data_IF_965137721460
#
_entry.id   IF_965137721460
#
_cell.length_a   1.000
_cell.length_b   1.000
_cell.length_c   1.000
_cell.angle_alpha   90.00
_cell.angle_beta   90.00
_cell.angle_gamma   90.00
#
_symmetry.space_group_name_H-M   'P 1'
#
loop_
_entity.id
_entity.type
_entity.pdbx_description
1 polymer ?
#
# COMPACT_ATOMS: atom_id res chain seq x y z
N UNK A 1 -7.36 -3.44 21.94
CA UNK A 1 -8.38 -3.03 21.08
C UNK A 1 -7.21 -3.06 20.18
N UNK A 2 -7.66 -2.98 18.74
CA UNK A 2 -6.85 -2.73 17.80
C UNK A 2 -6.62 -1.25 16.89
N UNK A 3 -5.38 -0.79 16.41
CA UNK A 3 -5.29 0.39 15.99
C UNK A 3 -6.42 0.79 15.16
N UNK A 4 -7.37 1.36 15.28
CA UNK A 4 -8.15 2.22 14.09
C UNK A 4 -7.43 3.86 13.79
N UNK A 5 -7.30 4.40 12.73
CA UNK A 5 -6.94 5.37 12.27
C UNK A 5 -7.63 6.32 12.08
N UNK A 6 -7.71 7.32 12.58
CA UNK A 6 -8.60 8.21 13.06
C UNK A 6 -8.65 9.84 11.67
N UNK A 7 -7.17 9.73 11.39
CA UNK A 7 -6.75 10.78 9.89
C UNK A 7 -7.28 9.90 8.68
N UNK A 8 -7.24 8.69 8.34
CA UNK A 8 -8.23 7.55 7.41
C UNK A 8 -8.55 6.55 7.62
N UNK A 9 -9.89 6.92 7.88
CA UNK A 9 -10.88 5.98 8.66
C UNK A 9 -11.18 5.22 7.64
N UNK A 10 -11.81 3.84 7.60
CA UNK A 10 -12.38 2.36 7.00
C UNK A 10 -13.99 2.77 6.93
N UNK A 11 -14.03 4.02 5.88
CA UNK A 11 -15.14 4.51 5.31
C UNK A 11 -14.96 5.08 4.01
N UNK A 12 -16.11 5.56 3.26
CA UNK A 12 -15.92 6.07 1.95
C UNK A 12 -14.94 7.41 1.50
N UNK A 13 -14.95 8.19 2.61
CA UNK A 13 -13.91 9.08 2.71
C UNK A 13 -12.42 9.07 2.39
N UNK A 14 -11.52 7.84 2.70
CA UNK A 14 -11.19 7.31 2.37
C UNK A 14 -11.00 6.57 0.88
N UNK A 15 -11.68 6.07 0.50
CA UNK A 15 -12.08 5.82 -0.94
C UNK A 15 -12.25 7.19 -2.06
N UNK A 16 -12.88 8.01 -1.95
CA UNK A 16 -13.41 8.86 -3.08
C UNK A 16 -13.08 10.14 -2.22
N UNK A 17 -13.45 11.22 -3.07
CA UNK A 17 -13.04 12.44 -3.06
C UNK A 17 -14.54 13.24 -2.23
N UNK A 18 -15.54 12.81 -2.79
CA UNK A 18 -16.98 14.15 -2.75
C UNK A 18 -17.80 12.54 -1.60
N UNK A 19 -17.48 11.74 -0.72
CA UNK A 19 -17.90 10.65 0.22
C UNK A 19 -18.76 9.13 -0.69
N UNK A 20 -18.84 9.63 -1.67
CA UNK A 20 -19.34 8.25 -2.35
C UNK A 20 -19.22 8.14 -4.25
N UNK A 21 -19.18 6.89 -4.09
CA UNK A 21 -19.30 6.98 -5.77
C UNK A 21 -20.42 5.66 -5.99
N UNK A 22 -21.73 6.18 -7.08
CA UNK A 22 -23.28 5.85 -6.81
C UNK A 22 -23.17 4.33 -7.44
N UNK A 23 -21.41 4.36 -8.04
CA UNK A 23 -21.23 3.08 -9.07
C UNK A 23 -20.37 1.76 -8.53
N UNK A 24 -20.27 1.63 -7.02
CA UNK A 24 -19.01 0.72 -6.11
C UNK A 24 -19.84 0.17 -5.35
N UNK A 25 -20.31 -1.28 -5.75
CA UNK A 25 -21.19 -1.81 -4.83
C UNK A 25 -20.01 -2.16 -3.17
N UNK A 26 -21.43 -2.29 -2.23
CA UNK A 26 -20.68 -2.53 -1.02
C UNK A 26 -19.36 -3.36 -0.24
N UNK A 27 -18.65 -2.28 -0.19
CA UNK A 27 -17.28 -1.99 0.16
C UNK A 27 -17.43 -2.15 1.76
N UNK A 28 -16.36 -3.73 1.93
CA UNK A 28 -16.35 -4.16 3.54
C UNK A 28 -14.78 -3.97 3.65
N UNK A 29 -14.52 -3.24 4.90
CA UNK A 29 -13.53 -2.91 5.19
C UNK A 29 -13.20 -4.12 6.55
N UNK A 30 -11.88 -4.73 6.10
CA UNK A 30 -11.43 -6.38 6.91
C UNK A 30 -9.71 -5.94 6.94
N UNK A 31 -9.69 -6.84 8.48
CA UNK A 31 -8.18 -7.18 8.48
C UNK A 31 -7.71 -8.50 7.93
N UNK A 32 -6.22 -8.51 7.64
CA UNK A 32 -5.79 -9.68 6.85
C UNK A 32 -5.99 -11.18 7.49
N UNK A 33 -6.59 -10.86 9.02
CA UNK A 33 -6.42 -11.76 9.69
C UNK A 33 -7.83 -12.33 9.34
N UNK A 34 -8.60 -11.62 8.84
CA UNK A 34 -10.29 -11.77 8.50
C UNK A 34 -10.05 -12.43 6.90
N UNK A 35 -8.91 -12.47 6.33
CA UNK A 35 -9.19 -13.10 4.97
C UNK A 35 -8.25 -14.19 4.96
N UNK A 36 -7.03 -14.73 5.94
CA UNK A 36 -6.16 -15.28 5.74
C UNK A 36 -5.48 -15.77 7.42
N UNK A 37 -5.41 -17.14 7.56
CA UNK A 37 -4.82 -17.78 8.35
C UNK A 37 -3.57 -17.07 8.75
N UNK A 38 -2.43 -17.20 8.23
CA UNK A 38 -1.19 -16.19 8.44
C UNK A 38 -1.12 -15.43 7.96
N UNK A 39 -1.11 -13.92 8.09
CA UNK A 39 -0.98 -12.89 6.96
C UNK A 39 0.58 -12.71 7.55
N UNK A 40 1.69 -12.16 6.31
CA UNK A 40 2.79 -11.82 6.81
C UNK A 40 3.11 -10.80 5.79
N UNK A 41 3.71 -9.36 6.56
CA UNK A 41 3.91 -7.74 5.84
C UNK A 41 4.24 -8.27 4.48
N UNK A 42 6.10 -8.17 5.06
CA UNK A 42 7.03 -8.90 3.95
C UNK A 42 7.53 -10.18 3.71
N UNK A 43 7.75 -10.44 2.40
CA UNK A 43 7.96 -11.77 2.18
C UNK A 43 9.65 -12.30 3.10
N UNK A 44 9.70 -13.40 2.58
CA UNK A 44 11.04 -13.70 3.26
C UNK A 44 12.19 -13.24 2.61
N UNK A 45 13.39 -13.49 2.94
CA UNK A 45 14.38 -12.60 1.96
C UNK A 45 14.73 -13.58 0.77
N UNK A 46 14.34 -12.90 -0.22
CA UNK A 46 14.78 -13.45 -1.75
C UNK A 46 13.64 -13.85 -2.52
N UNK A 47 12.51 -13.67 -1.68
CA UNK A 47 10.97 -14.02 -2.25
C UNK A 47 10.57 -12.79 -2.83
N UNK A 48 10.54 -11.39 -2.24
CA UNK A 48 10.41 -10.30 -2.76
C UNK A 48 10.27 -10.27 -4.57
N UNK A 49 9.69 -10.20 -5.32
CA UNK A 49 9.75 -10.62 -6.66
C UNK A 49 8.97 -9.69 -7.17
N UNK A 50 9.24 -8.81 -8.45
CA UNK A 50 8.53 -8.17 -9.39
C UNK A 50 6.79 -8.89 -9.93
N UNK A 51 6.76 -10.42 -9.86
CA UNK A 51 5.51 -10.90 -9.66
C UNK A 51 4.71 -10.81 -8.45
N UNK A 52 5.06 -10.33 -7.60
CA UNK A 52 4.29 -9.74 -6.34
C UNK A 52 3.32 -8.89 -6.58
N UNK A 53 3.39 -7.77 -7.38
CA UNK A 53 2.51 -7.06 -7.88
C UNK A 53 1.76 -7.64 -8.58
N UNK A 54 0.33 -7.23 -7.92
CA UNK A 54 -1.02 -7.54 -8.87
C UNK A 54 -1.71 -6.72 -8.76
N UNK A 55 -2.14 -5.60 -9.72
CA UNK A 55 -3.21 -4.61 -9.80
C UNK A 55 -4.66 -5.04 -9.46
N UNK A 56 -5.09 -4.01 -8.73
CA UNK A 56 -6.53 -4.14 -8.40
C UNK A 56 -7.67 -3.37 -9.59
N UNK A 57 -8.30 -2.95 -9.06
CA UNK A 57 -9.51 -2.13 -10.07
C UNK A 57 -8.84 -0.58 -9.86
N UNK A 58 -8.17 -0.47 -9.12
CA UNK A 58 -7.53 1.07 -9.42
C UNK A 58 -6.91 1.35 -10.48
N UNK A 59 -7.09 2.89 -10.88
CA UNK A 59 -6.46 3.21 -12.06
C UNK A 59 -4.80 4.19 -11.38
N UNK A 60 -3.91 3.32 -10.55
CA UNK A 60 -2.54 3.57 -9.81
C UNK A 60 -2.08 2.57 -10.23
N UNK A 61 -2.27 2.08 -11.63
CA UNK A 61 -0.63 1.43 -12.31
C UNK A 61 0.64 2.08 -12.01
N UNK A 62 0.70 3.52 -12.34
CA UNK A 62 2.02 4.24 -12.55
C UNK A 62 2.24 3.97 -10.78
N UNK A 63 1.67 4.04 -9.82
CA UNK A 63 1.99 3.67 -8.33
C UNK A 63 2.72 2.24 -8.14
N UNK A 64 1.87 1.07 -8.72
CA UNK A 64 2.26 -0.23 -8.79
C UNK A 64 3.29 -0.46 -9.80
N UNK A 65 4.08 -0.07 -10.91
CA UNK A 65 4.82 -0.26 -11.67
C UNK A 65 6.31 0.23 -11.20
N UNK A 66 6.05 1.30 -10.19
CA UNK A 66 7.09 1.98 -9.18
C UNK A 66 7.43 0.99 -8.16
N UNK A 67 6.22 0.50 -7.39
CA UNK A 67 6.35 -0.52 -6.48
C UNK A 67 7.17 -1.95 -6.97
N UNK A 68 6.62 -2.35 -7.95
CA UNK A 68 7.87 -3.72 -8.90
C UNK A 68 9.04 -3.43 -9.02
N UNK A 69 9.11 -1.92 -9.90
CA UNK A 69 10.59 -1.73 -9.93
C UNK A 69 11.32 -2.03 -8.95
N UNK A 70 11.04 -1.60 -7.17
CA UNK A 70 11.51 -1.32 -6.27
C UNK A 70 11.60 -3.23 -5.31
N UNK A 71 10.95 -3.61 -5.51
CA UNK A 71 10.78 -5.01 -4.93
C UNK A 71 11.32 -6.16 -4.78
N UNK A 72 12.24 -6.14 -5.86
CA UNK A 72 13.53 -6.96 -6.02
C UNK A 72 15.01 -6.25 -4.88
N UNK A 73 14.76 -5.22 -4.68
CA UNK A 73 15.62 -4.21 -4.12
C UNK A 73 15.42 -3.94 -2.48
N UNK A 74 15.85 -5.10 -1.76
CA UNK A 74 15.64 -5.54 -0.30
C UNK A 74 16.16 -4.17 0.28
N UNK A 75 16.86 -3.24 -0.01
CA UNK A 75 17.09 -2.09 1.04
C UNK A 75 16.52 -1.03 0.15
N UNK A 76 15.72 -1.04 -0.54
CA UNK A 76 14.54 0.20 -1.20
C UNK A 76 13.84 0.28 -0.22
N UNK A 77 12.94 -1.20 -0.20
CA UNK A 77 12.09 -1.63 0.58
C UNK A 77 11.77 -1.42 1.52
N UNK A 78 12.73 -1.87 2.86
CA UNK A 78 13.48 -1.83 4.04
C UNK A 78 13.21 -0.15 4.22
N UNK A 79 13.38 1.06 3.04
CA UNK A 79 13.44 2.49 3.07
C UNK A 79 11.63 2.30 3.36
N UNK A 80 11.02 2.07 2.84
CA UNK A 80 9.48 2.54 2.30
C UNK A 80 8.88 1.60 3.38
N UNK A 81 9.08 0.59 3.77
CA UNK A 81 8.31 -0.45 4.87
C UNK A 81 9.42 -0.86 5.93
N UNK A 82 9.64 -0.65 7.04
CA UNK A 82 10.65 -0.75 7.91
C UNK A 82 10.34 -1.82 8.39
N UNK A 83 11.05 -3.11 8.53
CA UNK A 83 10.62 -4.21 9.08
C UNK A 83 10.89 -4.58 10.50
N UNK A 84 11.04 -3.42 11.30
CA UNK A 84 11.23 -3.62 12.91
C UNK A 84 10.02 -3.39 13.67
N UNK A 85 9.04 -3.37 12.57
CA UNK A 85 7.48 -2.38 13.43
C UNK A 85 7.33 -4.34 13.41
N UNK A 86 5.50 -4.16 15.03
CA UNK A 86 5.10 -5.32 15.00
C UNK A 86 4.10 -5.82 13.80
N UNK A 87 3.97 -7.09 13.54
CA UNK A 87 3.36 -7.70 12.79
C UNK A 87 2.43 -8.60 13.23
N UNK A 88 1.29 -9.49 12.49
CA UNK A 88 0.69 -10.34 12.73
C UNK A 88 1.69 -11.48 13.59
N UNK A 89 1.05 -12.66 14.29
CA UNK A 89 2.06 -13.37 15.29
C UNK A 89 2.97 -12.63 16.33
N UNK A 90 3.17 -11.20 16.28
CA UNK A 90 4.11 -10.37 17.72
C UNK A 90 2.80 -10.45 18.91
N UNK A 91 3.01 -10.81 19.82
CA UNK A 91 2.76 -10.47 21.61
C UNK A 91 1.94 -9.02 21.33
N UNK A 92 3.37 -8.03 20.73
CA UNK A 92 2.96 -6.62 20.46
C UNK A 92 1.70 -5.97 19.33
N UNK A 93 1.56 -6.64 18.90
CA UNK A 93 0.66 -6.68 17.38
C UNK A 93 -0.54 -5.39 18.26
N UNK A 94 -0.61 -4.15 17.03
CA UNK A 94 -1.89 -3.60 17.63
C UNK A 94 -2.67 -3.39 16.09
N UNK A 95 -1.90 -3.88 15.43
CA UNK A 95 -2.89 -3.55 14.06
C UNK A 95 -2.32 -1.89 13.17
N UNK A 96 -1.24 -1.96 13.62
CA UNK A 96 -0.54 -0.59 13.16
C UNK A 96 0.54 -0.83 12.49
N UNK A 97 0.60 0.01 11.37
CA UNK A 97 1.59 -0.02 10.36
C UNK A 97 2.31 0.96 9.88
N UNK A 98 3.67 1.13 9.74
CA UNK A 98 4.05 2.40 9.15
C UNK A 98 5.14 2.15 8.09
N UNK A 99 4.91 3.27 7.41
CA UNK A 99 5.52 3.29 5.87
C UNK A 99 6.48 4.84 5.48
N UNK A 100 7.21 4.79 4.76
CA UNK A 100 7.47 6.18 4.89
C UNK A 100 7.99 6.43 3.28
N UNK A 101 7.73 7.85 2.66
CA UNK A 101 8.11 8.42 1.41
C UNK A 101 8.17 9.22 1.23
N UNK A 102 9.53 9.89 0.51
CA UNK A 102 9.99 10.70 0.54
C UNK A 102 9.27 11.92 -0.29
N UNK A 103 9.09 12.50 0.32
CA UNK A 103 8.34 14.12 -0.25
C UNK A 103 9.07 15.42 0.42
N UNK A 104 9.46 16.36 -0.77
CA UNK A 104 10.00 17.81 -0.77
C UNK A 104 11.38 17.58 0.13
N UNK A 105 12.16 16.61 -0.23
CA UNK A 105 13.59 16.73 0.43
C UNK A 105 13.64 15.57 1.63
N UNK A 106 12.39 15.29 2.49
CA UNK A 106 12.12 14.46 3.60
C UNK A 106 11.46 13.04 3.02
N UNK A 107 11.80 12.28 4.19
CA UNK A 107 11.28 10.97 4.43
C UNK A 107 9.97 11.54 5.56
N UNK A 108 9.09 10.93 4.88
CA UNK A 108 7.63 11.20 5.31
C UNK A 108 7.20 10.12 6.02
N UNK A 109 7.04 10.08 7.30
CA UNK A 109 6.70 8.51 7.94
C UNK A 109 4.60 8.57 7.85
N UNK A 110 4.13 7.71 7.29
CA UNK A 110 3.00 7.72 6.98
C UNK A 110 2.25 6.30 8.14
N UNK A 111 1.34 6.47 9.11
CA UNK A 111 0.99 5.41 9.81
C UNK A 111 -0.07 5.11 9.32
N UNK A 112 -0.84 3.56 9.30
CA UNK A 112 -1.95 3.32 8.84
C UNK A 112 -2.51 1.92 9.78
N UNK A 113 -3.98 2.07 10.17
CA UNK A 113 -4.39 0.50 10.51
C UNK A 113 -4.08 -0.78 9.03
N UNK A 114 -4.60 -1.34 9.64
CA UNK A 114 -4.35 -2.84 8.65
C UNK A 114 -5.50 -2.88 7.97
N UNK A 115 -6.83 -2.44 8.02
CA UNK A 115 -7.99 -3.00 7.41
C UNK A 115 -7.98 -2.60 6.17
N UNK A 116 -8.47 -3.20 5.10
CA UNK A 116 -8.33 -3.54 3.68
C UNK A 116 -9.56 -2.74 3.05
N UNK A 117 -9.73 -2.30 1.96
CA UNK A 117 -11.23 -2.61 0.87
C UNK A 117 -11.28 -3.62 0.46
N UNK A 118 -12.68 -4.43 0.90
CA UNK A 118 -12.59 -5.87 0.27
C UNK A 118 -14.21 -5.97 -0.45
N UNK A 119 -14.08 -6.79 -1.19
CA UNK A 119 -15.38 -6.86 -1.87
C UNK A 119 -15.74 -8.20 -1.93
N UNK A 120 -16.74 -9.24 -1.47
CA UNK A 120 -17.06 -10.69 -1.68
C UNK A 120 -15.68 -11.11 -0.94
N UNK A 121 -15.37 -11.09 0.11
CA UNK A 121 -14.10 -11.83 0.87
C UNK A 121 -12.47 -11.28 0.05
N UNK A 122 -12.56 -10.35 -0.90
CA UNK A 122 -11.31 -10.09 -1.98
C UNK A 122 -10.81 -8.61 -1.73
N UNK A 123 -9.27 -8.13 -1.49
CA UNK A 123 -9.21 -6.80 -1.72
C UNK A 123 -9.87 -6.26 -3.21
N UNK A 124 -10.07 -4.98 -2.84
CA UNK A 124 -10.51 -4.14 -4.02
C UNK A 124 -9.58 -3.64 -5.19
N UNK A 125 -8.52 -3.25 -4.21
CA UNK A 125 -7.15 -2.39 -4.77
C UNK A 125 -6.16 -3.54 -5.19
N UNK A 126 -4.82 -3.10 -4.75
CA UNK A 126 -3.37 -4.25 -5.03
C UNK A 126 -3.97 -5.16 -4.18
N UNK A 127 -2.99 -5.84 -4.88
CA UNK A 127 -3.03 -7.56 -3.74
C UNK A 127 -1.20 -8.17 -4.33
N UNK A 128 -0.92 -8.99 -3.45
CA UNK A 128 0.29 -9.97 -3.85
C UNK A 128 -0.50 -11.13 -4.45
N UNK A 129 0.55 -11.23 -5.03
CA UNK A 129 0.44 -13.42 -5.96
C UNK A 129 0.20 -13.84 -5.04
N UNK A 130 1.19 -14.09 -3.60
CA UNK A 130 0.90 -15.07 -2.37
C UNK A 130 -0.20 -13.84 -1.46
N UNK A 131 -1.30 -14.86 -1.31
CA UNK A 131 -2.60 -14.46 -1.00
C UNK A 131 -1.89 -13.77 0.48
N UNK A 132 -1.26 -14.56 1.17
CA UNK A 132 -0.80 -14.14 2.42
C UNK A 132 0.33 -12.91 2.46
N UNK A 133 0.75 -12.28 1.78
CA UNK A 133 1.58 -11.16 1.57
C UNK A 133 1.06 -9.91 1.74
N UNK A 134 0.58 -8.58 2.53
CA UNK A 134 0.24 -8.09 2.16
C UNK A 134 0.94 -6.78 2.54
N UNK A 135 2.22 -6.54 2.38
CA UNK A 135 3.06 -5.25 2.12
C UNK A 135 2.54 -4.37 0.55
N UNK A 136 2.08 -4.77 -0.26
CA UNK A 136 1.65 -3.62 -1.14
C UNK A 136 0.21 -3.25 -0.97
N UNK A 137 -0.57 -4.04 -0.39
CA UNK A 137 -2.05 -3.22 0.00
C UNK A 137 -1.83 -2.58 0.89
N UNK A 138 -1.04 -2.45 1.83
CA UNK A 138 -0.75 -1.81 3.15
C UNK A 138 0.52 -0.43 2.33
N UNK A 139 1.11 -0.63 1.54
CA UNK A 139 2.06 0.55 1.35
C UNK A 139 0.76 1.17 0.56
N UNK A 140 -0.07 0.82 -0.88
CA UNK A 140 -0.65 1.73 -1.50
C UNK A 140 -1.44 1.97 -0.49
N UNK A 141 -2.31 1.29 0.67
CA UNK A 141 -2.72 2.63 1.61
C UNK A 141 -2.30 3.52 2.38
N UNK A 142 -1.26 3.40 2.30
CA UNK A 142 -0.18 4.39 3.26
C UNK A 142 -0.39 5.16 2.10
N UNK A 143 0.18 5.41 0.94
CA UNK A 143 0.35 6.49 -0.19
C UNK A 143 -1.31 6.94 -0.32
N UNK A 144 -2.16 6.56 -0.83
CA UNK A 144 -3.43 7.08 -0.79
C UNK A 144 -3.99 7.77 0.36
N UNK A 145 -3.22 7.59 1.88
CA UNK A 145 -3.14 8.44 2.76
C UNK A 145 -2.53 9.64 2.82
N UNK A 146 -1.33 9.44 2.32
CA UNK A 146 -0.20 10.61 2.31
C UNK A 146 -1.04 11.60 1.10
N UNK A 147 -1.84 11.21 -0.01
CA UNK A 147 -2.56 11.80 -1.14
C UNK A 147 -3.92 12.24 -0.80
N UNK A 148 -4.63 11.88 0.96
CA UNK A 148 -5.87 11.79 0.96
C UNK A 148 -7.12 10.71 1.00
N UNK A 149 -6.62 10.12 0.25
CA UNK A 149 -7.83 8.92 -0.70
C UNK A 149 -7.44 8.24 -1.91
N UNK A 150 -8.24 6.69 -1.78
CA UNK A 150 -7.72 5.99 -3.08
C UNK A 150 -7.62 6.62 -4.55
N UNK A 151 -8.87 7.72 -4.51
CA UNK A 151 -9.15 8.04 -5.56
C UNK A 151 -7.91 9.32 -6.17
N UNK A 152 -7.39 9.43 -5.43
CA UNK A 152 -6.39 10.68 -5.32
C UNK A 152 -5.21 10.31 -5.91
N UNK A 153 -4.68 8.42 -6.15
CA UNK A 153 -3.65 8.09 -6.13
C UNK A 153 -3.91 7.46 -7.97
N UNK A 154 -5.32 8.11 -8.42
CA UNK A 154 -5.34 7.61 -10.00
C UNK A 154 -4.74 8.53 -10.70
N UNK A 155 -4.02 8.23 -12.17
CA UNK A 155 -3.70 8.01 -13.27
C UNK A 155 -2.33 9.35 -12.73
N UNK A 156 -1.78 9.32 -12.22
CA UNK A 156 -0.33 9.94 -11.74
C UNK A 156 1.10 9.33 -12.60
N UNK A 157 2.07 9.72 -12.72
CA UNK A 157 3.22 9.34 -13.62
C UNK A 157 4.70 8.44 -12.58
N UNK A 158 4.89 7.31 -13.05
CA UNK A 158 5.60 6.38 -13.09
C UNK A 158 7.13 7.27 -12.12
N UNK A 159 7.41 7.98 -12.64
CA UNK A 159 8.73 8.66 -12.11
C UNK A 159 8.73 9.42 -10.82
N UNK A 160 7.51 10.25 -10.42
CA UNK A 160 6.97 10.64 -9.38
C UNK A 160 7.01 9.48 -8.13
N UNK A 161 6.51 8.69 -8.73
CA UNK A 161 6.62 7.39 -8.00
C UNK A 161 7.69 6.59 -7.19
N UNK A 162 8.79 6.61 -8.31
CA UNK A 162 9.80 6.10 -8.17
C UNK A 162 10.77 7.51 -7.29
N UNK A 163 10.62 8.66 -7.04
CA UNK A 163 10.94 9.37 -6.40
C UNK A 163 10.48 9.74 -5.10
N UNK A 164 9.15 9.14 -5.25
CA UNK A 164 8.76 8.64 -4.00
C UNK A 164 9.23 7.97 -2.75
N UNK A 165 9.64 6.52 -3.45
CA UNK A 165 10.23 5.57 -3.00
C UNK A 165 11.39 5.13 -2.69
N UNK A 166 12.24 6.27 -3.52
CA UNK A 166 13.65 5.76 -3.27
C UNK A 166 14.30 7.21 -2.88
N UNK A 167 13.45 8.55 -2.88
CA UNK A 167 14.61 9.52 -2.80
C UNK A 167 15.72 9.85 -3.59
N UNK A 168 15.62 9.29 -4.76
CA UNK A 168 16.84 9.45 -6.03
C UNK A 168 16.33 10.54 -7.24
N UNK A 169 16.35 10.50 -8.22
CA UNK A 169 16.36 11.24 -9.54
C UNK A 169 15.68 10.51 -10.21
N UNK A 170 14.50 10.73 -11.30
CA UNK A 170 13.79 9.79 -11.91
C UNK A 170 14.25 10.89 -13.28
N UNK A 171 14.29 10.16 -14.33
CA UNK A 171 14.81 10.78 -15.49
C UNK A 171 14.06 10.30 -17.04
N UNK A 172 13.08 10.45 -17.40
CA UNK A 172 12.52 10.21 -18.51
C UNK A 172 13.51 10.24 -20.06
N UNK A 173 13.75 9.27 -20.66
CA UNK A 173 14.00 9.19 -21.85
C UNK A 173 13.16 8.83 -22.95
N UNK A 174 12.86 9.79 -23.67
CA UNK A 174 12.33 9.60 -25.35
C UNK A 174 12.83 8.47 -26.02
N UNK A 175 12.34 7.34 -26.39
CA UNK A 175 13.14 6.52 -27.31
C UNK A 175 12.70 6.73 -28.54
N UNK A 176 12.67 7.85 -28.69
CA UNK A 176 12.14 8.44 -30.68
C UNK A 176 12.42 9.84 -30.62
#
# INVERSE_FOLDING_TARGET
MLFEDPDFPASDSALYYKGSSENVGQIVWKRPQELVADPVLLPAEGDLCVQDVVQGRLGDCWFLCACAAIAPHRQLIQKVAPIQQKTWGDQEYNGRFRFAFWKFGKWTEVTVDDRLPCRDGRLVYSRCANRCHFWLPLLEKAYAKLHGCYEAIVAGQVCDALVDLTGGVAVKIPLK
#
